data_IF_284439621996
#
_entry.id   IF_284439621996
#
_cell.length_a   1.000
_cell.length_b   1.000
_cell.length_c   1.000
_cell.angle_alpha   90.00
_cell.angle_beta   90.00
_cell.angle_gamma   90.00
#
_symmetry.space_group_name_H-M   'P 1'
#
loop_
_entity.id
_entity.type
_entity.pdbx_description
1 polymer ?
#
# COMPACT_ATOMS: atom_id res chain seq x y z
N UNK A 1 15.31 -10.17 53.46
CA UNK A 1 15.10 -8.35 53.88
C UNK A 1 15.93 -7.39 52.47
N UNK A 2 15.54 -6.73 52.09
CA UNK A 2 15.18 -6.29 50.32
C UNK A 2 16.62 -6.14 49.74
N UNK A 3 16.81 -6.85 48.63
CA UNK A 3 17.92 -6.43 47.57
C UNK A 3 17.49 -5.15 46.97
N UNK A 4 18.62 -4.51 47.00
CA UNK A 4 19.04 -2.63 46.63
C UNK A 4 18.99 -2.74 45.00
N UNK A 5 18.32 -2.26 44.57
CA UNK A 5 18.44 -1.83 43.14
C UNK A 5 18.85 -0.74 42.66
N UNK A 6 20.09 -0.63 42.33
CA UNK A 6 20.71 0.28 41.52
C UNK A 6 20.29 0.25 40.32
N UNK A 7 19.48 1.50 39.44
CA UNK A 7 19.81 1.69 38.06
C UNK A 7 20.11 3.46 38.00
N UNK A 8 21.22 3.27 37.85
CA UNK A 8 21.85 5.04 37.32
C UNK A 8 21.71 5.43 36.02
N UNK A 9 21.61 6.63 35.60
CA UNK A 9 21.16 7.31 34.75
C UNK A 9 19.83 8.00 33.97
N UNK A 10 19.75 8.58 32.82
CA UNK A 10 20.42 10.09 32.42
C UNK A 10 19.62 11.01 32.97
N UNK A 11 20.27 12.11 33.00
CA UNK A 11 19.59 13.21 32.22
C UNK A 11 19.53 13.59 30.94
N UNK A 12 18.35 14.12 30.28
CA UNK A 12 18.05 15.14 29.13
C UNK A 12 17.51 16.33 29.56
N UNK A 13 17.76 17.45 29.66
CA UNK A 13 17.67 18.50 29.76
C UNK A 13 17.29 19.29 28.58
N UNK A 14 16.12 19.70 28.17
CA UNK A 14 15.81 20.42 27.43
C UNK A 14 15.11 21.72 27.74
N UNK A 15 15.34 22.82 27.04
CA UNK A 15 15.11 24.52 28.17
C UNK A 15 14.12 24.92 27.18
N UNK A 16 13.72 26.45 27.57
CA UNK A 16 12.49 26.80 27.30
C UNK A 16 11.68 27.01 26.07
N UNK A 17 10.52 27.62 26.53
CA UNK A 17 10.14 29.19 26.62
C UNK A 17 9.44 29.08 27.46
N UNK A 18 9.26 30.32 29.00
CA UNK A 18 8.70 31.14 29.16
C UNK A 18 8.34 32.18 28.44
N UNK A 19 6.91 32.57 28.12
CA UNK A 19 6.20 33.42 27.65
C UNK A 19 5.26 34.07 29.38
N UNK A 20 5.85 34.96 29.79
CA UNK A 20 5.20 36.16 30.88
C UNK A 20 4.58 37.22 30.27
N UNK A 21 3.09 37.04 29.92
CA UNK A 21 2.33 38.44 29.68
C UNK A 21 1.44 38.79 30.94
N UNK A 22 2.01 39.29 31.88
CA UNK A 22 0.91 39.83 32.85
C UNK A 22 0.00 40.82 31.80
N UNK A 23 -0.93 40.70 31.62
CA UNK A 23 -2.32 41.72 31.06
C UNK A 23 -2.99 41.59 32.15
N UNK A 24 -3.60 42.35 33.20
CA UNK A 24 -4.59 42.98 33.90
C UNK A 24 -6.21 43.23 33.36
N UNK A 25 -7.37 42.57 33.47
CA UNK A 25 -8.45 42.95 32.18
C UNK A 25 -9.92 41.97 32.91
N UNK A 26 -10.29 42.74 33.65
CA UNK A 26 -11.83 42.23 33.69
C UNK A 26 -12.67 41.43 33.38
N UNK A 27 -13.23 40.61 33.31
CA UNK A 27 -14.53 40.20 33.25
C UNK A 27 -15.14 40.01 31.85
N UNK A 28 -15.21 38.79 30.78
CA UNK A 28 -16.34 38.09 30.59
C UNK A 28 -16.05 37.14 29.97
N UNK A 29 -16.69 35.99 30.97
CA UNK A 29 -16.90 34.94 30.13
C UNK A 29 -18.01 34.28 29.36
N UNK A 30 -17.19 34.49 28.12
CA UNK A 30 -18.42 33.82 26.46
C UNK A 30 -18.29 32.61 27.29
N UNK A 31 -19.04 31.85 27.33
CA UNK A 31 -19.51 30.22 26.69
C UNK A 31 -19.50 30.10 25.99
N UNK A 32 -18.32 29.63 25.01
CA UNK A 32 -17.89 29.57 23.41
C UNK A 32 -18.69 27.93 23.75
N UNK A 33 -19.29 27.63 22.83
CA UNK A 33 -20.43 26.67 22.45
C UNK A 33 -19.27 25.90 21.39
N UNK A 34 -18.55 24.77 22.28
CA UNK A 34 -17.82 24.22 21.20
C UNK A 34 -18.60 23.74 20.17
N UNK A 35 -18.69 23.69 19.12
CA UNK A 35 -20.05 22.66 17.67
C UNK A 35 -18.43 21.28 17.64
N UNK A 36 -18.89 20.67 17.64
CA UNK A 36 -18.35 19.12 17.55
C UNK A 36 -17.51 19.92 16.06
N UNK A 37 -16.21 19.48 16.26
CA UNK A 37 -15.54 19.38 15.17
C UNK A 37 -15.55 17.89 14.24
N UNK A 38 -16.50 17.65 13.43
CA UNK A 38 -16.75 16.06 12.73
C UNK A 38 -15.24 15.82 11.88
N UNK A 39 -14.53 14.96 13.24
CA UNK A 39 -13.06 14.65 12.69
C UNK A 39 -13.51 13.86 11.75
N UNK A 40 -13.37 13.94 10.15
CA UNK A 40 -13.22 13.38 9.10
C UNK A 40 -12.28 12.49 9.47
N UNK A 41 -12.76 11.41 9.29
CA UNK A 41 -11.29 10.08 9.68
C UNK A 41 -11.33 9.44 8.35
N UNK A 42 -10.15 10.13 7.86
CA UNK A 42 -10.01 9.89 6.17
C UNK A 42 -9.09 8.93 6.11
N UNK A 43 -9.73 7.88 6.02
CA UNK A 43 -9.62 6.42 5.44
C UNK A 43 -8.20 5.80 5.10
N UNK A 44 -7.31 6.03 6.16
CA UNK A 44 -6.23 5.65 4.96
C UNK A 44 -5.87 4.07 4.34
N UNK A 45 -5.98 4.39 3.02
CA UNK A 45 -6.25 2.82 2.18
C UNK A 45 -4.37 2.00 2.58
N UNK A 46 -4.20 1.22 3.36
CA UNK A 46 -3.02 0.90 3.27
C UNK A 46 -2.63 -0.33 2.22
N UNK A 47 -1.94 0.08 1.51
CA UNK A 47 -1.02 -0.73 0.18
C UNK A 47 -0.30 -1.48 0.75
N UNK A 48 -0.47 -2.97 0.50
CA UNK A 48 0.68 -4.07 0.63
C UNK A 48 2.37 -3.64 -0.18
N UNK A 49 3.08 -3.40 0.33
CA UNK A 49 4.67 -3.25 -0.72
C UNK A 49 4.71 -4.32 -2.23
N UNK A 50 5.23 -3.76 -2.94
CA UNK A 50 5.63 -4.08 -4.08
C UNK A 50 5.87 -5.91 -3.83
N UNK A 51 6.84 -6.12 -3.45
CA UNK A 51 7.82 -7.29 -2.76
C UNK A 51 6.71 -8.48 -2.42
N UNK A 52 5.64 -7.95 -1.44
CA UNK A 52 4.64 -8.75 -1.30
C UNK A 52 3.84 -9.31 -2.06
N UNK A 53 3.18 -8.06 -3.05
CA UNK A 53 2.17 -8.60 -3.91
C UNK A 53 3.59 -9.26 -5.15
N UNK A 54 4.82 -9.46 -5.23
CA UNK A 54 5.33 -9.95 -5.81
C UNK A 54 5.28 -11.60 -5.90
N UNK A 55 5.80 -12.28 -4.86
CA UNK A 55 5.51 -13.33 -3.66
C UNK A 55 4.44 -14.22 -4.11
N UNK A 56 3.31 -13.23 -4.28
CA UNK A 56 2.09 -13.98 -4.05
C UNK A 56 1.76 -13.69 -5.87
N UNK A 57 1.88 -12.83 -6.68
CA UNK A 57 1.58 -12.92 -7.92
C UNK A 57 2.58 -14.55 -8.12
N UNK A 58 3.89 -14.38 -8.09
CA UNK A 58 4.91 -15.70 -8.18
C UNK A 58 3.80 -16.72 -7.83
N UNK A 59 3.33 -16.89 -6.25
CA UNK A 59 3.01 -17.99 -6.02
C UNK A 59 1.41 -18.60 -6.65
N UNK A 60 0.79 -17.76 -7.13
CA UNK A 60 -0.37 -17.91 -8.53
C UNK A 60 0.19 -18.39 -9.09
N UNK A 61 0.55 -18.10 -10.18
CA UNK A 61 1.27 -18.73 -11.04
C UNK A 61 2.31 -20.07 -11.07
N UNK A 62 3.08 -19.94 -9.75
CA UNK A 62 3.00 -21.28 -9.63
C UNK A 62 1.93 -22.58 -9.29
N UNK A 63 1.44 -22.03 -8.30
CA UNK A 63 0.07 -23.01 -8.71
C UNK A 63 -0.75 -23.26 -9.73
N UNK A 64 -0.68 -22.51 -10.98
CA UNK A 64 -1.13 -22.60 -12.31
C UNK A 64 -0.46 -23.64 -13.00
N UNK A 65 0.98 -24.12 -12.67
CA UNK A 65 2.11 -24.91 -13.10
C UNK A 65 3.10 -24.09 -13.65
N UNK A 66 3.10 -23.19 -13.61
CA UNK A 66 4.23 -22.24 -14.26
C UNK A 66 5.79 -22.35 -13.11
N UNK A 67 6.59 -22.23 -13.45
CA UNK A 67 8.21 -21.99 -12.81
C UNK A 67 8.56 -20.64 -12.52
N UNK A 68 9.40 -20.05 -11.92
CA UNK A 68 9.67 -18.79 -11.91
C UNK A 68 10.58 -18.39 -12.90
N UNK A 69 11.43 -19.36 -13.98
CA UNK A 69 12.35 -19.13 -14.55
C UNK A 69 11.44 -18.95 -16.07
N UNK A 70 10.15 -19.51 -15.99
CA UNK A 70 9.11 -19.34 -17.26
C UNK A 70 8.87 -17.97 -17.75
N UNK A 71 8.50 -17.17 -16.95
CA UNK A 71 8.14 -15.83 -17.00
C UNK A 71 8.86 -15.08 -16.29
N UNK A 72 8.91 -13.36 -17.16
CA UNK A 72 9.12 -12.31 -16.74
C UNK A 72 8.18 -11.56 -15.98
N UNK A 73 8.09 -11.07 -14.70
CA UNK A 73 7.13 -10.39 -13.74
C UNK A 73 7.47 -9.11 -13.74
N UNK A 74 6.44 -8.39 -13.96
CA UNK A 74 6.58 -6.62 -13.46
C UNK A 74 5.10 -6.02 -13.01
N UNK A 75 6.01 -5.53 -11.81
CA UNK A 75 4.86 -5.11 -10.85
C UNK A 75 5.44 -3.51 -10.42
N UNK A 76 4.73 -2.60 -10.41
CA UNK A 76 4.73 -1.46 -10.24
C UNK A 76 3.63 -0.67 -9.90
N UNK A 77 4.01 0.42 -8.89
CA UNK A 77 2.20 0.88 -8.32
C UNK A 77 2.05 1.97 -9.16
N UNK A 78 -0.02 1.91 -9.25
CA UNK A 78 -0.53 2.95 -10.00
C UNK A 78 -0.52 4.21 -9.10
N UNK A 79 0.40 5.05 -9.73
CA UNK A 79 0.18 6.31 -8.80
C UNK A 79 -1.33 7.09 -8.82
N UNK A 80 -1.94 6.65 -10.26
CA UNK A 80 -3.17 7.46 -9.95
C UNK A 80 -4.18 7.09 -9.27
N UNK A 81 -3.93 5.30 -8.97
CA UNK A 81 -5.26 4.65 -8.13
C UNK A 81 -4.52 4.55 -6.83
N UNK A 82 -3.43 4.97 -6.52
CA UNK A 82 -2.59 4.71 -5.30
C UNK A 82 -3.64 4.79 -3.72
N UNK A 83 -4.70 5.79 -4.11
CA UNK A 83 -5.53 6.06 -2.80
C UNK A 83 -7.01 5.53 -3.41
N UNK A 84 -7.31 5.00 -4.12
CA UNK A 84 -7.85 4.09 -4.86
C UNK A 84 -7.57 2.92 -4.57
N UNK A 85 -9.06 2.19 -3.59
CA UNK A 85 -8.91 0.69 -3.89
C UNK A 85 -9.46 0.07 -5.10
N UNK A 86 -9.22 0.92 -6.05
CA UNK A 86 -9.76 0.13 -7.54
C UNK A 86 -8.25 -0.55 -8.06
N UNK A 87 -7.16 -0.20 -7.95
CA UNK A 87 -6.36 -0.90 -8.60
C UNK A 87 -4.69 -0.57 -8.47
N UNK A 88 -4.41 -0.55 -6.98
CA UNK A 88 -3.24 0.09 -6.71
C UNK A 88 -2.12 -0.50 -7.52
N UNK A 89 -2.04 -1.45 -8.21
CA UNK A 89 -0.74 -2.41 -8.91
C UNK A 89 -0.70 -2.15 -10.44
N UNK A 90 -0.02 -2.24 -11.41
CA UNK A 90 0.13 -2.58 -12.44
C UNK A 90 0.52 -4.23 -12.78
N UNK A 91 0.60 -4.78 -13.11
CA UNK A 91 0.98 -6.44 -12.46
C UNK A 91 0.86 -6.97 -14.36
N UNK A 92 2.28 -7.25 -14.62
CA UNK A 92 2.28 -7.52 -16.16
C UNK A 92 3.42 -9.00 -16.28
N UNK A 93 2.54 -9.80 -16.65
CA UNK A 93 3.50 -10.81 -16.75
C UNK A 93 4.01 -11.46 -18.18
N UNK A 94 5.24 -11.88 -18.92
CA UNK A 94 5.92 -11.98 -19.92
C UNK A 94 6.12 -13.72 -20.41
N UNK A 95 5.56 -14.10 -20.75
CA UNK A 95 5.67 -15.55 -20.71
C UNK A 95 6.99 -15.83 -21.45
N UNK A 96 8.08 -16.54 -21.18
CA UNK A 96 9.21 -17.10 -22.26
C UNK A 96 8.86 -17.63 -23.59
N UNK A 97 7.71 -18.48 -24.12
CA UNK A 97 7.04 -19.45 -25.05
C UNK A 97 6.37 -18.18 -26.23
N UNK A 98 6.18 -17.06 -25.55
CA UNK A 98 5.57 -16.09 -25.80
C UNK A 98 5.50 -14.44 -25.38
N UNK A 99 6.86 -14.22 -26.19
CA UNK A 99 7.66 -13.28 -25.39
C UNK A 99 7.32 -11.89 -26.05
N UNK A 100 5.92 -11.97 -26.97
CA UNK A 100 5.47 -11.04 -27.86
C UNK A 100 4.31 -10.58 -27.28
N UNK A 101 3.69 -11.31 -26.18
CA UNK A 101 2.26 -11.03 -25.54
C UNK A 101 2.45 -10.66 -24.00
N UNK A 102 2.22 -9.37 -23.27
CA UNK A 102 1.57 -9.09 -21.94
C UNK A 102 0.45 -9.68 -21.59
N UNK A 103 0.44 -10.45 -20.38
CA UNK A 103 -0.77 -10.99 -19.71
C UNK A 103 -0.60 -9.67 -18.31
N UNK A 104 -1.69 -9.04 -18.28
CA UNK A 104 -1.96 -8.27 -17.15
C UNK A 104 -3.41 -8.96 -16.23
N UNK A 105 -2.51 -8.36 -14.88
CA UNK A 105 -3.21 -9.34 -13.82
C UNK A 105 -3.92 -8.04 -12.72
N UNK A 106 -4.56 -8.44 -12.44
CA UNK A 106 -4.93 -7.85 -11.23
C UNK A 106 -4.85 -8.57 -9.24
N UNK A 107 -4.69 -7.75 -8.81
CA UNK A 107 -4.81 -8.02 -7.53
C UNK A 107 -5.68 -7.26 -6.83
N UNK A 108 -6.89 -8.31 -6.37
CA UNK A 108 -8.13 -7.68 -6.04
C UNK A 108 -8.05 -7.74 -4.14
N UNK A 109 -7.37 -6.80 -3.73
CA UNK A 109 -6.60 -6.04 -2.67
C UNK A 109 -8.32 -6.00 -1.27
N UNK A 110 -9.29 -5.51 -1.82
CA UNK A 110 -10.41 -5.53 -0.94
C UNK A 110 -11.50 -6.63 -0.72
N UNK A 111 -10.93 -7.64 -1.79
CA UNK A 111 -12.03 -8.76 -1.71
C UNK A 111 -11.38 -9.43 -0.32
N UNK A 112 -12.40 -10.46 0.52
CA UNK A 112 -12.42 -11.00 1.76
C UNK A 112 -11.06 -12.05 1.16
N UNK A 113 -10.76 -12.43 0.15
CA UNK A 113 -10.18 -13.64 -0.19
C UNK A 113 -9.31 -13.64 -1.27
N UNK A 114 -8.80 -12.36 -1.17
CA UNK A 114 -7.52 -11.19 -1.89
C UNK A 114 -7.00 -12.30 -3.10
N UNK A 115 -7.55 -11.99 -4.05
CA UNK A 115 -7.15 -13.14 -5.73
C UNK A 115 -6.00 -12.15 -6.64
N UNK A 116 -6.07 -13.06 -7.07
CA UNK A 116 -5.24 -12.78 -8.54
C UNK A 116 -5.83 -13.48 -9.77
N UNK A 117 -6.36 -12.38 -10.52
CA UNK A 117 -7.08 -13.02 -11.64
C UNK A 117 -6.41 -11.93 -12.75
N UNK A 118 -6.22 -12.71 -13.91
CA UNK A 118 -6.24 -12.03 -15.55
C UNK A 118 -6.89 -11.14 -15.96
N UNK A 119 -6.57 -9.97 -16.58
CA UNK A 119 -7.55 -8.67 -16.69
C UNK A 119 -7.86 -8.62 -18.31
N UNK A 120 -6.44 -8.84 -18.92
CA UNK A 120 -6.46 -8.49 -20.21
C UNK A 120 -5.10 -8.81 -20.96
N UNK A 121 -5.19 -9.05 -22.46
CA UNK A 121 -4.16 -9.96 -22.92
C UNK A 121 -3.93 -8.58 -23.80
N UNK A 122 -2.75 -8.23 -24.18
CA UNK A 122 -2.11 -7.16 -24.82
C UNK A 122 -1.25 -7.40 -25.94
N UNK A 123 -1.66 -7.62 -26.74
CA UNK A 123 -0.27 -8.08 -28.08
C UNK A 123 0.56 -7.39 -28.63
N UNK A 124 1.92 -7.19 -28.24
CA UNK A 124 2.99 -6.06 -28.82
C UNK A 124 2.60 -6.11 -30.27
N UNK A 125 2.75 -4.90 -30.60
CA UNK A 125 2.69 -4.49 -32.24
C UNK A 125 3.45 -5.58 -32.90
N UNK A 126 2.77 -5.98 -34.20
CA UNK A 126 2.61 -6.84 -35.30
C UNK A 126 2.49 -8.40 -34.93
N UNK A 127 1.93 -9.02 -34.01
CA UNK A 127 0.78 -9.98 -33.63
C UNK A 127 -0.38 -9.71 -33.92
N UNK A 128 -0.70 -10.33 -34.97
CA UNK A 128 -2.62 -10.63 -35.99
C UNK A 128 -2.88 -11.72 -35.36
N UNK A 129 -2.21 -12.57 -34.69
CA UNK A 129 -3.13 -13.81 -34.04
C UNK A 129 -3.54 -13.36 -32.51
N UNK A 130 -5.22 -14.08 -32.16
CA UNK A 130 -5.84 -13.95 -31.04
C UNK A 130 -5.68 -15.15 -30.75
N UNK A 131 -4.90 -15.91 -30.74
CA UNK A 131 -4.87 -17.64 -29.83
C UNK A 131 -3.87 -17.45 -29.18
N UNK A 132 -4.12 -16.82 -27.77
CA UNK A 132 -2.93 -16.42 -26.69
C UNK A 132 -2.69 -17.75 -25.06
N UNK A 133 -1.50 -18.47 -25.59
CA UNK A 133 -1.21 -19.48 -24.94
C UNK A 133 -1.90 -19.68 -23.50
N UNK A 134 -1.48 -18.61 -22.75
CA UNK A 134 -1.82 -18.47 -21.39
C UNK A 134 -2.93 -17.93 -20.93
N UNK A 135 -3.83 -17.80 -22.11
CA UNK A 135 -5.37 -16.53 -21.44
C UNK A 135 -5.89 -17.82 -20.99
N UNK A 136 -6.34 -16.85 -19.19
CA UNK A 136 -7.13 -17.92 -18.18
C UNK A 136 -8.83 -17.37 -18.43
#
# INVERSE_FOLDING_TARGET
MRTLKRRTLSLVIIFIISIFVVGCGETASKEYKEKPVEIITQKVVKVEPIESVKQKVTAYLTAKGYKEGDFKLTIKYNKDNMNSYKEPYFINVIFNDEPNVIYNYRYNYDSELKDITQTSIAPMKHKKDKNFKHAE
#
